data_IF_374897994093
#
_entry.id   IF_374897994093
#
_cell.length_a   1.000
_cell.length_b   1.000
_cell.length_c   1.000
_cell.angle_alpha   90.00
_cell.angle_beta   90.00
_cell.angle_gamma   90.00
#
_symmetry.space_group_name_H-M   'P 1'
#
loop_
_entity.id
_entity.type
_entity.pdbx_description
1 polymer ?
#
# COMPACT_ATOMS: atom_id res chain seq x y z
N UNK A 1 15.82 4.77 -14.27
CA UNK A 1 14.54 4.64 -13.64
C UNK A 1 14.47 6.27 -13.65
N UNK A 2 13.29 6.86 -13.98
CA UNK A 2 12.75 8.35 -13.52
C UNK A 2 12.72 8.74 -12.32
N UNK A 3 12.62 9.97 -12.33
CA UNK A 3 12.66 10.62 -11.04
C UNK A 3 11.35 10.04 -9.89
N UNK A 4 10.29 10.21 -11.06
CA UNK A 4 8.65 10.00 -10.55
C UNK A 4 8.47 8.89 -10.14
N UNK A 5 9.24 7.71 -10.95
CA UNK A 5 8.81 6.18 -10.59
C UNK A 5 9.50 6.10 -9.34
N UNK A 6 10.63 6.54 -8.83
CA UNK A 6 11.16 6.61 -7.63
C UNK A 6 10.57 7.07 -6.56
N UNK A 7 9.83 7.84 -6.52
CA UNK A 7 9.15 8.92 -5.71
C UNK A 7 7.74 7.99 -6.00
N UNK A 8 7.11 7.17 -6.48
CA UNK A 8 6.27 6.69 -6.74
C UNK A 8 6.62 5.52 -5.81
N UNK A 9 7.33 4.70 -6.09
CA UNK A 9 7.67 3.87 -5.15
C UNK A 9 7.97 4.00 -3.66
N UNK A 10 8.88 4.90 -3.87
CA UNK A 10 8.50 4.75 -1.77
C UNK A 10 8.15 5.35 -1.43
N UNK A 11 6.89 6.34 -2.04
CA UNK A 11 5.50 6.62 -1.18
C UNK A 11 4.57 5.72 -1.18
N UNK A 12 4.69 4.33 -2.25
CA UNK A 12 3.84 3.04 -1.80
C UNK A 12 4.27 2.25 -0.49
N UNK A 13 5.92 2.40 -0.57
CA UNK A 13 6.67 1.76 0.38
C UNK A 13 5.92 2.14 2.13
N UNK A 14 6.23 3.63 2.03
CA UNK A 14 5.78 4.57 3.38
C UNK A 14 4.27 4.42 3.39
N UNK A 15 3.02 4.47 2.80
CA UNK A 15 1.55 4.52 2.72
C UNK A 15 1.55 3.07 3.32
N UNK A 16 1.93 1.79 2.71
CA UNK A 16 2.27 0.10 3.04
C UNK A 16 2.66 0.38 4.25
N UNK A 17 3.83 0.88 5.07
CA UNK A 17 4.21 0.42 6.20
C UNK A 17 3.21 1.49 7.45
N UNK A 18 3.30 2.61 6.53
CA UNK A 18 2.25 3.19 8.01
C UNK A 18 0.54 2.67 8.39
N UNK A 19 0.17 1.73 7.26
CA UNK A 19 -0.72 0.90 7.49
C UNK A 19 -0.60 -0.60 8.02
N UNK A 20 0.63 -0.46 9.13
CA UNK A 20 1.01 -1.72 9.48
C UNK A 20 0.87 -3.46 8.55
N UNK A 21 1.00 -3.34 7.20
CA UNK A 21 0.74 -3.84 5.89
C UNK A 21 -0.36 -4.47 5.49
N UNK A 22 -1.63 -3.56 6.18
CA UNK A 22 -3.27 -3.83 6.12
C UNK A 22 -3.42 -3.14 4.53
N UNK A 23 -2.74 -2.43 3.86
CA UNK A 23 -3.29 -1.59 2.87
C UNK A 23 -3.08 -2.10 1.52
N UNK A 24 -4.17 -2.39 0.92
CA UNK A 24 -4.66 -3.33 -0.30
C UNK A 24 -4.50 -2.53 -1.48
N UNK A 25 -4.35 -2.86 -2.33
CA UNK A 25 -4.32 -1.89 -3.75
C UNK A 25 -5.58 -1.10 -4.21
N UNK A 26 -6.43 -1.28 -3.25
CA UNK A 26 -7.72 -0.41 -3.78
C UNK A 26 -7.93 0.68 -2.83
N UNK A 27 -7.43 0.63 -1.24
CA UNK A 27 -7.15 1.61 -0.74
C UNK A 27 -5.74 2.54 -0.93
N UNK A 28 -4.08 1.80 -1.25
CA UNK A 28 -3.47 2.52 -2.48
C UNK A 28 -4.22 3.27 -3.16
N UNK A 29 -4.40 2.76 -3.75
CA UNK A 29 -5.19 3.82 -4.91
C UNK A 29 -5.70 5.30 -4.32
N UNK A 30 -6.01 4.60 -3.06
CA UNK A 30 -7.32 6.05 -3.02
C UNK A 30 -6.37 7.38 -1.91
N UNK A 31 -5.13 6.77 -1.51
CA UNK A 31 -4.23 7.52 -0.69
C UNK A 31 -3.29 8.28 -1.89
N UNK A 32 -2.84 7.33 -2.75
CA UNK A 32 -2.13 7.52 -4.05
C UNK A 32 -2.56 8.56 -4.51
N UNK A 33 -4.22 9.02 -5.01
CA UNK A 33 -4.77 9.95 -5.62
C UNK A 33 -4.84 11.11 -4.57
N UNK A 34 -4.96 11.11 -3.70
CA UNK A 34 -5.21 11.69 -2.20
C UNK A 34 -3.93 13.13 -1.97
N UNK A 35 -2.71 12.34 -3.12
CA UNK A 35 -1.50 12.90 -2.84
C UNK A 35 -1.20 13.04 -4.31
N UNK A 36 -2.23 13.57 -4.63
CA UNK A 36 -1.82 14.06 -6.51
C UNK A 36 -1.43 12.60 -7.46
N UNK A 37 -1.64 11.62 -7.26
CA UNK A 37 -0.81 11.25 -8.28
C UNK A 37 -2.21 9.91 -9.39
N UNK A 38 -1.72 10.30 -10.54
CA UNK A 38 -3.19 10.08 -11.58
C UNK A 38 -2.24 8.29 -11.70
N UNK A 39 -3.09 7.90 -11.03
CA UNK A 39 -2.81 5.98 -11.33
C UNK A 39 -3.82 5.63 -10.98
N UNK A 40 -4.06 4.21 -11.83
CA UNK A 40 -5.15 3.15 -11.65
C UNK A 40 -4.84 1.63 -10.87
N UNK A 41 -5.88 1.32 -10.33
CA UNK A 41 -5.67 0.10 -9.46
C UNK A 41 -4.90 -1.06 -10.25
N UNK A 42 -4.70 -1.27 -11.54
CA UNK A 42 -4.48 -2.51 -12.80
C UNK A 42 -2.73 -2.34 -12.21
N UNK A 43 -2.02 -0.97 -12.42
CA UNK A 43 -0.85 -0.13 -11.87
C UNK A 43 -0.35 -0.13 -10.42
N UNK A 44 -1.17 0.35 -9.82
CA UNK A 44 -1.06 -0.05 -8.79
C UNK A 44 -1.01 -2.08 -8.11
N UNK A 45 -1.88 -2.76 -8.23
CA UNK A 45 -1.80 -4.21 -8.34
C UNK A 45 -0.42 -4.76 -8.73
N UNK A 46 0.16 -4.17 -9.84
CA UNK A 46 1.30 -4.88 -10.61
C UNK A 46 2.72 -4.39 -9.80
N UNK A 47 2.84 -2.88 -9.46
CA UNK A 47 3.76 -2.16 -8.37
C UNK A 47 3.62 -2.81 -6.96
N UNK A 48 2.64 -2.70 -6.18
CA UNK A 48 2.57 -4.39 -5.29
C UNK A 48 3.74 -5.56 -5.53
N UNK A 49 3.11 -6.35 -6.52
CA UNK A 49 3.49 -7.39 -6.69
C UNK A 49 4.87 -7.24 -7.04
N UNK A 50 5.44 -6.25 -7.75
CA UNK A 50 7.02 -5.81 -8.40
C UNK A 50 7.55 -4.96 -6.84
N UNK A 51 6.87 -4.88 -6.21
CA UNK A 51 7.47 -4.07 -5.13
C UNK A 51 7.57 -5.12 -3.75
N UNK A 52 6.77 -6.78 -3.57
CA UNK A 52 7.12 -7.63 -2.94
C UNK A 52 5.67 -6.69 -1.71
N UNK A 53 4.91 -6.16 -1.98
CA UNK A 53 3.88 -5.82 -0.98
C UNK A 53 2.93 -6.83 -0.46
N UNK A 54 2.90 -7.69 0.38
CA UNK A 54 1.61 -8.42 0.45
C UNK A 54 1.10 -7.82 2.00
N UNK A 55 -0.37 -7.62 1.82
CA UNK A 55 -1.15 -7.46 2.84
C UNK A 55 -1.44 -8.76 3.41
N UNK A 56 -1.53 -8.24 4.68
CA UNK A 56 -1.58 -8.93 5.93
C UNK A 56 -3.03 -8.52 7.03
N UNK A 57 -3.63 -9.61 6.35
CA UNK A 57 -4.95 -8.75 7.22
C UNK A 57 -4.72 -9.93 9.28
N UNK A 58 -5.01 -8.66 9.93
CA UNK A 58 -5.16 -8.59 11.46
C UNK A 58 -6.19 -8.67 12.01
N UNK A 59 -6.31 -10.33 12.64
CA UNK A 59 -7.05 -10.58 12.85
C UNK A 59 -7.17 -10.42 14.77
N UNK A 60 -8.34 -9.87 14.97
CA UNK A 60 -8.18 -9.21 16.07
C UNK A 60 -8.34 -10.87 17.64
N UNK A 61 -7.47 -11.02 18.20
CA UNK A 61 -7.16 -12.18 19.36
C UNK A 61 -8.36 -11.89 20.28
N UNK A 62 -9.15 -12.19 20.43
CA UNK A 62 -10.19 -12.07 21.83
C UNK A 62 -8.91 -12.21 22.71
N UNK A 63 -8.79 -11.13 23.72
CA UNK A 63 -8.59 -11.58 25.00
C UNK A 63 -8.88 -12.18 25.84
N UNK A 64 -8.83 -13.68 25.92
CA UNK A 64 -9.48 -14.61 27.27
C UNK A 64 -8.90 -13.57 28.34
N UNK A 65 -9.66 -12.90 29.29
CA UNK A 65 -8.97 -12.14 30.55
C UNK A 65 -9.16 -13.45 31.63
N UNK A 66 -8.22 -13.84 32.54
CA UNK A 66 -8.25 -14.62 33.30
C UNK A 66 -9.73 -14.27 34.66
#
# INVERSE_FOLDING_TARGET
MSADVLHLHRRMKALFKRSRDSLGSREMVKKLREEGFQIGRYKVRNLMKKLNLKVTQHVAYEVLQP
#
